data_IF_915248280215
#
_entry.id   IF_915248280215
#
_cell.length_a   1.000
_cell.length_b   1.000
_cell.length_c   1.000
_cell.angle_alpha   90.00
_cell.angle_beta   90.00
_cell.angle_gamma   90.00
#
_symmetry.space_group_name_H-M   'P 1'
#
loop_
_entity.id
_entity.type
_entity.pdbx_description
1 polymer ?
#
# COMPACT_ATOMS: atom_id res chain seq x y z
N UNK A 1 -4.24 12.50 -0.86
CA UNK A 1 -2.80 11.90 -0.54
C UNK A 1 -1.88 12.37 -1.91
N UNK A 2 -0.48 11.17 -1.29
CA UNK A 2 0.50 11.46 -1.60
C UNK A 2 0.59 10.52 -3.03
N UNK A 3 0.96 10.83 -4.25
CA UNK A 3 1.27 9.16 -5.05
C UNK A 3 2.53 9.09 -5.25
N UNK A 4 3.23 8.02 -4.82
CA UNK A 4 4.73 7.71 -4.96
C UNK A 4 4.52 6.57 -6.16
N UNK A 5 3.66 6.51 -7.25
CA UNK A 5 3.59 5.86 -8.33
C UNK A 5 3.91 6.59 -9.42
N UNK A 6 5.23 5.67 -10.19
CA UNK A 6 5.68 6.32 -11.38
C UNK A 6 6.55 7.66 -11.04
N UNK A 7 6.07 8.89 -11.54
CA UNK A 7 7.12 10.41 -11.62
C UNK A 7 7.13 11.05 -9.98
N UNK A 8 5.97 10.61 -9.36
CA UNK A 8 6.12 11.13 -8.67
C UNK A 8 6.84 10.55 -7.21
N UNK A 9 7.83 9.20 -7.36
CA UNK A 9 8.55 9.00 -6.63
C UNK A 9 10.16 9.97 -6.77
N UNK A 10 10.29 10.44 -7.92
CA UNK A 10 10.97 10.72 -9.03
C UNK A 10 11.04 12.62 -8.10
N UNK A 11 9.88 12.44 -8.04
CA UNK A 11 9.58 14.13 -7.85
C UNK A 11 9.57 14.70 -6.33
N UNK A 12 9.26 13.67 -5.89
CA UNK A 12 10.20 13.43 -4.05
C UNK A 12 11.65 13.21 -3.76
N UNK A 13 12.12 13.01 -4.71
CA UNK A 13 13.56 12.21 -4.13
C UNK A 13 13.74 11.15 -4.22
N UNK A 14 12.67 10.25 -4.21
CA UNK A 14 12.49 8.80 -3.25
C UNK A 14 13.25 8.38 -4.82
N UNK A 15 13.60 6.57 -4.75
CA UNK A 15 13.19 5.64 -5.73
C UNK A 15 12.45 4.41 -5.15
N UNK A 16 12.56 3.28 -6.03
CA UNK A 16 11.92 2.15 -5.43
C UNK A 16 11.97 1.62 -4.65
N UNK A 17 13.30 1.35 -3.46
CA UNK A 17 13.17 1.45 -2.27
C UNK A 17 12.27 1.57 -1.26
N UNK A 18 11.61 2.71 -1.52
CA UNK A 18 10.46 2.96 -0.38
C UNK A 18 9.84 1.84 -0.32
N UNK A 19 8.82 1.62 -1.64
CA UNK A 19 8.15 0.62 -1.39
C UNK A 19 8.34 -0.76 -1.11
N UNK A 20 9.54 -0.95 -2.30
CA UNK A 20 10.11 -2.09 -2.58
C UNK A 20 11.42 -2.89 -1.52
N UNK A 21 11.48 -1.99 -0.86
CA UNK A 21 12.36 -2.55 0.62
C UNK A 21 12.14 -3.85 1.52
N UNK A 22 12.82 -4.06 1.92
CA UNK A 22 12.68 -5.85 2.84
C UNK A 22 12.64 -4.92 4.39
N UNK A 23 12.87 -5.85 5.11
CA UNK A 23 12.95 -5.98 6.69
C UNK A 23 14.46 -5.21 6.96
N UNK A 24 14.86 -4.05 7.76
CA UNK A 24 13.86 -3.94 8.63
C UNK A 24 12.84 -2.49 8.23
N UNK A 25 12.37 -2.25 6.65
CA UNK A 25 11.34 -1.62 6.85
C UNK A 25 11.70 0.37 6.88
N UNK A 26 13.02 0.48 7.11
CA UNK A 26 13.25 1.91 7.65
C UNK A 26 12.71 2.95 6.44
N UNK A 27 13.13 2.67 5.63
CA UNK A 27 12.93 3.44 4.15
C UNK A 27 11.25 3.96 4.48
N UNK A 28 10.62 2.73 4.23
CA UNK A 28 9.04 3.19 4.09
C UNK A 28 8.60 3.48 5.45
N UNK A 29 9.33 3.75 6.62
CA UNK A 29 8.49 3.84 7.68
C UNK A 29 9.24 5.49 8.32
N UNK A 30 10.42 5.77 7.77
CA UNK A 30 10.72 7.29 7.53
C UNK A 30 9.77 7.92 6.68
N UNK A 31 9.75 7.30 5.46
CA UNK A 31 8.67 8.30 4.45
C UNK A 31 7.76 8.64 4.81
N UNK A 32 6.82 7.31 5.30
CA UNK A 32 5.50 7.50 6.00
C UNK A 32 5.17 8.24 7.30
N UNK A 33 6.11 8.51 8.00
CA UNK A 33 6.32 9.40 9.22
C UNK A 33 6.04 11.28 8.24
N UNK A 34 7.48 11.39 7.64
CA UNK A 34 7.63 12.57 6.79
C UNK A 34 6.16 12.72 6.27
N UNK A 35 5.59 12.19 5.37
CA UNK A 35 4.28 12.40 4.50
C UNK A 35 3.11 13.27 5.92
N UNK A 36 3.17 12.09 6.69
CA UNK A 36 2.05 12.20 8.00
C UNK A 36 2.37 13.67 8.68
N UNK A 37 3.76 14.11 8.79
CA UNK A 37 4.08 14.93 9.68
C UNK A 37 4.23 16.37 8.38
N UNK A 38 4.07 16.55 7.46
CA UNK A 38 3.59 17.30 6.68
C UNK A 38 2.72 18.26 6.41
N UNK A 39 2.85 19.56 6.32
CA UNK A 39 1.54 20.96 6.91
C UNK A 39 0.51 20.56 5.74
N UNK A 40 0.93 20.09 4.26
CA UNK A 40 -0.45 20.43 3.67
C UNK A 40 -1.75 18.98 4.27
N UNK A 41 -0.79 18.34 5.39
CA UNK A 41 -2.08 17.37 6.09
C UNK A 41 -2.57 16.17 5.18
N UNK A 42 -1.66 15.22 3.99
CA UNK A 42 -2.03 14.32 3.65
C UNK A 42 -3.32 13.33 3.70
N UNK A 43 -3.89 12.87 3.13
CA UNK A 43 -4.53 11.25 3.84
C UNK A 43 -4.09 9.93 3.88
N UNK A 44 -3.08 10.10 3.15
CA UNK A 44 -1.95 8.94 3.17
C UNK A 44 -1.66 8.44 1.79
N UNK A 45 -1.16 7.58 1.66
CA UNK A 45 -0.19 7.39 0.35
C UNK A 45 -0.36 6.09 -0.81
N UNK A 46 -0.60 6.46 -1.76
CA UNK A 46 -0.28 5.50 -2.90
C UNK A 46 0.70 4.62 -3.53
N UNK A 47 1.26 3.34 -3.34
CA UNK A 47 2.28 2.95 -4.28
C UNK A 47 2.14 1.35 -4.80
N UNK A 48 2.72 0.92 -5.49
CA UNK A 48 3.25 -0.22 -6.08
C UNK A 48 2.99 -1.49 -4.96
N UNK A 49 2.61 -2.33 -5.32
CA UNK A 49 3.10 -3.32 -3.99
C UNK A 49 4.06 -3.86 -4.33
N UNK A 50 4.95 -4.62 -3.06
CA UNK A 50 5.77 -5.37 -3.12
C UNK A 50 6.02 -6.83 -4.23
N UNK A 51 5.37 -7.37 -4.00
CA UNK A 51 5.74 -8.06 -4.61
C UNK A 51 4.87 -8.40 -5.45
N UNK A 52 4.30 -7.32 -6.40
CA UNK A 52 3.40 -7.10 -7.55
C UNK A 52 3.55 -5.55 -7.58
N UNK A 53 4.49 -5.63 -8.83
CA UNK A 53 4.39 -3.77 -9.25
C UNK A 53 3.35 -3.53 -10.02
N UNK A 54 2.84 -4.69 -10.63
CA UNK A 54 0.99 -4.43 -11.31
C UNK A 54 0.02 -3.64 -10.30
N UNK A 55 0.13 -4.30 -8.89
CA UNK A 55 -0.98 -4.03 -8.46
C UNK A 55 -0.66 -2.51 -7.39
N UNK A 56 -1.78 -1.99 -6.70
CA UNK A 56 -1.50 -0.35 -5.95
C UNK A 56 -1.88 -0.95 -4.72
N UNK A 57 -0.99 -0.54 -3.60
CA UNK A 57 -1.28 -0.25 -2.20
C UNK A 57 -1.57 1.03 -1.78
N UNK A 58 -2.60 1.21 -0.68
CA UNK A 58 -2.78 2.36 0.44
C UNK A 58 -2.39 2.41 1.02
N UNK A 59 -1.66 3.22 2.01
CA UNK A 59 -1.53 3.10 3.47
C UNK A 59 -2.55 4.57 3.74
N UNK A 60 -3.71 4.50 4.39
CA UNK A 60 -4.63 5.62 4.86
C UNK A 60 -4.18 5.95 6.90
N UNK A 61 -4.32 7.28 6.60
CA UNK A 61 -3.68 7.75 7.89
C UNK A 61 -4.86 7.93 8.41
N UNK A 62 -4.74 8.04 9.65
CA UNK A 62 -6.37 8.30 10.74
C UNK A 62 -6.64 9.54 10.98
N UNK A 63 -6.00 10.19 10.25
CA UNK A 63 -6.71 11.82 9.97
C UNK A 63 -7.85 11.36 8.96
N UNK A 64 -7.73 10.78 8.00
CA UNK A 64 -8.62 10.59 6.79
C UNK A 64 -9.57 9.96 7.05
N UNK A 65 -10.00 9.17 8.45
CA UNK A 65 -10.67 8.35 9.19
C UNK A 65 -12.35 8.94 8.47
N UNK A 66 -12.96 10.07 8.81
CA UNK A 66 -13.96 11.17 8.45
C UNK A 66 -14.46 10.42 6.85
N UNK A 67 -13.17 10.30 6.39
CA UNK A 67 -13.55 10.31 4.97
C UNK A 67 -13.64 8.64 4.50
N UNK A 68 -13.57 7.66 5.46
CA UNK A 68 -14.22 6.14 5.30
C UNK A 68 -15.12 5.80 5.77
N UNK A 69 -15.35 5.13 5.17
CA UNK A 69 -17.07 4.09 5.56
C UNK A 69 -16.52 2.74 5.35
N UNK A 70 -16.69 1.92 6.01
CA UNK A 70 -16.73 0.53 5.68
C UNK A 70 -17.80 -0.04 5.66
N UNK A 71 -17.58 -0.59 4.16
CA UNK A 71 -19.27 -0.94 3.61
C UNK A 71 -19.34 -2.57 4.20
N UNK A 72 -18.52 -3.45 4.09
CA UNK A 72 -18.84 -4.74 4.39
C UNK A 72 -17.03 -5.00 4.81
N UNK A 73 -17.31 -5.89 5.97
CA UNK A 73 -15.85 -7.09 6.74
C UNK A 73 -16.13 -8.71 6.66
N UNK A 74 -15.41 -9.10 6.04
CA UNK A 74 -15.38 -10.74 5.66
C UNK A 74 -13.84 -11.11 6.21
N UNK A 75 -14.30 -12.13 7.42
CA UNK A 75 -13.09 -12.13 8.38
C UNK A 75 -12.76 -13.82 7.80
N UNK A 76 -13.72 -14.61 7.34
CA UNK A 76 -13.29 -15.59 7.11
C UNK A 76 -13.11 -15.86 4.92
N UNK A 77 -11.38 -15.91 4.99
CA UNK A 77 -11.16 -16.25 3.69
C UNK A 77 -11.36 -17.54 2.85
N UNK A 78 -12.15 -17.91 3.45
CA UNK A 78 -13.26 -19.02 2.85
C UNK A 78 -14.09 -18.88 1.77
N UNK A 79 -13.42 -17.57 0.38
CA UNK A 79 -14.83 -17.12 -0.05
C UNK A 79 -14.14 -17.30 -1.62
N UNK A 80 -15.27 -17.16 -2.60
CA UNK A 80 -15.05 -17.47 -4.20
C UNK A 80 -13.50 -16.27 -4.74
N UNK A 81 -14.01 -15.10 -3.76
CA UNK A 81 -13.25 -13.41 -4.22
C UNK A 81 -12.11 -13.90 -3.83
N UNK A 82 -11.27 -14.58 -2.96
CA UNK A 82 -10.54 -14.63 -1.91
C UNK A 82 -9.64 -15.90 -3.51
N UNK A 83 -9.89 -17.03 -3.56
CA UNK A 83 -9.84 -18.06 -3.67
C UNK A 83 -9.27 -17.46 -5.35
N UNK A 84 -9.69 -17.12 -6.24
CA UNK A 84 -10.05 -15.90 -7.22
C UNK A 84 -8.16 -15.38 -7.39
N UNK A 85 -8.70 -14.71 -6.46
CA UNK A 85 -7.04 -13.98 -6.25
C UNK A 85 -6.06 -14.42 -6.08
N UNK A 86 -5.69 -15.71 -5.73
CA UNK A 86 -5.04 -16.59 -5.02
C UNK A 86 -4.56 -17.17 -6.01
N UNK A 87 -5.81 -18.07 -6.95
CA UNK A 87 -5.28 -18.63 -7.80
C UNK A 87 -4.17 -18.09 -9.26
N UNK A 88 -4.66 -16.81 -9.38
CA UNK A 88 -3.83 -16.08 -9.99
C UNK A 88 -2.25 -15.56 -9.78
N UNK A 89 -2.41 -15.80 -8.17
CA UNK A 89 -0.60 -15.64 -8.44
C UNK A 89 -0.32 -17.58 -8.20
N UNK A 90 -0.89 -18.54 -8.19
CA UNK A 90 -0.52 -19.70 -8.25
C UNK A 90 -0.23 -20.27 -6.67
N UNK A 91 -1.03 -19.65 -5.55
CA UNK A 91 -1.15 -19.76 -4.19
C UNK A 91 -2.19 -20.91 -3.93
N UNK A 92 -2.13 -21.97 -3.04
CA UNK A 92 -2.83 -22.64 -2.51
C UNK A 92 -2.63 -24.26 -3.48
N UNK A 93 -2.25 -24.27 -4.60
CA UNK A 93 -1.24 -25.24 -4.96
C UNK A 93 0.25 -26.02 -4.60
N UNK A 94 -0.66 -27.02 -4.33
CA UNK A 94 1.02 -28.13 -3.31
C UNK A 94 2.18 -28.23 -5.08
N UNK A 95 3.03 -27.81 -4.36
CA UNK A 95 4.29 -27.97 -5.50
C UNK A 95 4.43 -29.31 -6.31
#
# INVERSE_FOLDING_TARGET
>A
MVNLTGRGLAVAGATAEVPHSGLPYHAPQAWSRAIFDHGDQFDGIAYHARHDDTELCYAIFDRAASALSETERELNLDADWFWRVAGEYGSGLAP
#
